data_IF_107091245697
#
_entry.id   IF_107091245697
#
_cell.length_a   1.000
_cell.length_b   1.000
_cell.length_c   1.000
_cell.angle_alpha   90.00
_cell.angle_beta   90.00
_cell.angle_gamma   90.00
#
_symmetry.space_group_name_H-M   'P 1'
#
loop_
_entity.id
_entity.type
_entity.pdbx_description
1 polymer ?
#
# COMPACT_ATOMS: atom_id res chain seq x y z
N UNK A 1 -26.10 41.73 21.91
CA UNK A 1 -25.95 41.05 20.55
C UNK A 1 -24.92 41.07 20.00
N UNK A 2 -24.00 39.58 19.57
CA UNK A 2 -22.65 40.25 18.91
C UNK A 2 -22.91 40.41 17.47
N UNK A 3 -21.86 41.17 16.24
CA UNK A 3 -22.02 41.40 14.96
C UNK A 3 -21.85 40.13 14.43
N UNK A 4 -21.51 39.22 14.64
CA UNK A 4 -21.92 37.72 14.17
C UNK A 4 -23.31 37.40 14.07
N UNK A 5 -24.19 37.67 15.23
CA UNK A 5 -25.23 37.40 15.39
C UNK A 5 -26.58 37.95 14.44
N UNK A 6 -25.78 39.30 14.39
CA UNK A 6 -27.01 40.69 13.81
C UNK A 6 -26.27 40.19 12.01
N UNK A 7 -25.45 39.71 11.86
CA UNK A 7 -25.06 39.52 10.24
C UNK A 7 -25.76 38.20 10.23
N UNK A 8 -26.03 36.81 11.10
CA UNK A 8 -27.39 36.14 10.92
C UNK A 8 -28.38 36.13 10.67
N UNK A 9 -28.58 36.87 11.52
CA UNK A 9 -30.31 37.48 11.91
C UNK A 9 -30.27 38.12 10.06
N UNK A 10 -29.83 38.95 9.44
CA UNK A 10 -30.05 40.00 8.72
C UNK A 10 -30.25 38.67 7.55
N UNK A 11 -29.66 37.67 7.32
CA UNK A 11 -29.96 36.81 6.16
C UNK A 11 -30.87 36.10 6.46
N UNK A 12 -32.02 35.99 7.52
CA UNK A 12 -33.05 35.19 7.61
C UNK A 12 -34.05 35.95 6.80
N UNK A 13 -34.81 35.16 6.56
CA UNK A 13 -36.47 35.82 5.94
C UNK A 13 -37.24 36.66 6.85
N UNK A 14 -36.50 36.86 8.06
CA UNK A 14 -37.49 37.34 8.94
C UNK A 14 -37.17 38.79 9.11
N UNK A 15 -35.58 39.20 8.53
CA UNK A 15 -35.40 40.60 8.33
C UNK A 15 -35.66 41.82 6.97
N UNK A 16 -36.45 41.07 6.37
CA UNK A 16 -36.53 41.28 5.00
C UNK A 16 -36.93 43.40 4.70
N UNK A 17 -37.36 43.63 6.29
CA UNK A 17 -37.71 44.85 6.15
C UNK A 17 -36.73 46.01 6.69
N UNK A 18 -35.84 45.18 7.26
CA UNK A 18 -34.22 45.87 7.88
C UNK A 18 -32.80 46.11 7.23
N UNK A 19 -33.32 44.86 6.10
CA UNK A 19 -31.62 43.68 5.46
C UNK A 19 -31.45 45.48 4.54
N UNK A 20 -31.96 46.42 3.88
CA UNK A 20 -31.48 47.30 3.07
C UNK A 20 -31.42 48.35 3.55
N UNK A 21 -32.01 48.53 4.73
CA UNK A 21 -31.35 50.13 5.30
C UNK A 21 -30.08 50.58 5.61
N UNK A 22 -29.88 52.17 4.84
CA UNK A 22 -28.50 52.47 5.13
C UNK A 22 -28.84 54.04 6.52
N UNK A 23 -28.07 54.10 7.39
CA UNK A 23 -28.02 55.07 8.46
C UNK A 23 -26.98 55.78 7.90
N UNK A 24 -26.97 57.62 7.90
CA UNK A 24 -25.73 58.08 7.57
C UNK A 24 -25.16 58.90 9.13
N UNK A 25 -24.40 58.29 9.59
CA UNK A 25 -23.38 59.34 11.14
C UNK A 25 -22.82 60.56 10.08
N UNK A 26 -22.79 61.83 10.67
CA UNK A 26 -22.21 62.94 10.63
C UNK A 26 -21.61 63.38 11.87
N UNK A 27 -20.30 63.72 11.72
CA UNK A 27 -19.69 64.13 12.66
C UNK A 27 -19.25 65.18 12.27
N UNK A 28 -19.46 66.39 12.55
CA UNK A 28 -19.17 67.97 12.43
C UNK A 28 -17.69 68.18 12.45
N UNK A 29 -17.55 68.05 13.68
CA UNK A 29 -16.17 68.67 14.48
C UNK A 29 -15.17 67.72 13.78
N UNK A 30 -15.47 66.41 13.44
CA UNK A 30 -14.04 65.64 12.74
C UNK A 30 -14.44 65.75 10.93
N UNK A 31 -15.16 66.79 10.20
CA UNK A 31 -15.38 66.73 8.79
C UNK A 31 -15.74 64.89 8.68
N UNK A 32 -16.39 63.75 9.50
CA UNK A 32 -16.81 63.01 9.12
C UNK A 32 -18.38 62.78 8.40
N UNK A 33 -18.57 62.06 7.62
CA UNK A 33 -19.12 61.68 6.89
C UNK A 33 -19.82 60.39 6.00
N UNK A 34 -20.45 59.25 6.42
CA UNK A 34 -20.81 58.00 6.19
C UNK A 34 -21.70 57.60 6.68
N UNK A 35 -22.08 56.57 5.38
CA UNK A 35 -23.34 55.91 5.70
C UNK A 35 -23.03 54.33 5.62
N UNK A 36 -24.03 53.73 6.59
CA UNK A 36 -23.94 52.12 6.97
C UNK A 36 -24.95 51.47 7.39
N UNK A 37 -24.88 50.23 6.38
CA UNK A 37 -25.96 49.23 7.06
C UNK A 37 -26.06 48.97 7.97
N UNK A 38 -27.16 48.11 8.52
CA UNK A 38 -27.44 47.54 9.81
C UNK A 38 -26.28 46.90 10.50
N UNK A 39 -25.37 46.05 10.08
CA UNK A 39 -24.68 45.02 10.48
C UNK A 39 -23.12 45.91 10.47
N UNK A 40 -22.73 46.92 9.39
CA UNK A 40 -21.91 47.23 9.55
C UNK A 40 -21.92 48.67 10.65
N UNK A 41 -22.81 48.98 10.68
CA UNK A 41 -23.22 50.16 11.46
C UNK A 41 -23.33 49.73 12.99
N UNK A 42 -23.45 48.63 13.43
CA UNK A 42 -23.39 47.86 14.93
C UNK A 42 -21.97 47.59 14.99
N UNK A 43 -21.47 47.02 14.04
CA UNK A 43 -19.55 47.18 14.16
C UNK A 43 -18.80 48.30 14.53
N UNK A 44 -19.17 49.10 13.44
CA UNK A 44 -18.73 50.33 13.99
C UNK A 44 -19.14 51.14 15.22
N UNK A 45 -20.29 51.09 15.77
CA UNK A 45 -20.48 51.94 16.95
C UNK A 45 -19.80 50.94 18.27
N UNK A 46 -20.13 49.57 18.14
CA UNK A 46 -19.55 48.93 18.95
C UNK A 46 -17.90 48.89 19.40
N UNK A 47 -17.29 48.62 17.97
CA UNK A 47 -15.23 49.26 17.95
C UNK A 47 -15.31 51.33 18.24
N UNK A 48 -16.72 51.62 17.89
CA UNK A 48 -15.74 53.47 18.68
C UNK A 48 -16.14 52.42 20.49
N UNK A 49 -16.82 52.66 20.95
CA UNK A 49 -17.32 52.59 21.94
C UNK A 49 -16.33 51.57 22.55
N UNK A 50 -15.38 50.66 22.11
CA UNK A 50 -14.43 49.79 22.54
C UNK A 50 -12.88 50.41 22.85
N UNK A 51 -12.61 51.27 21.87
CA UNK A 51 -11.84 52.64 21.55
C UNK A 51 -11.85 53.65 22.81
N UNK A 52 -12.85 53.82 23.08
CA UNK A 52 -13.34 54.84 24.13
C UNK A 52 -12.91 53.88 25.15
N UNK A 53 -12.96 53.02 25.37
CA UNK A 53 -13.22 52.38 26.95
C UNK A 53 -11.83 51.60 27.04
N UNK A 54 -11.03 52.36 26.30
CA UNK A 54 -9.48 51.66 26.68
C UNK A 54 -8.91 52.94 26.98
N UNK A 55 -9.68 54.41 27.35
CA UNK A 55 -9.29 55.06 27.89
C UNK A 55 -9.27 54.77 29.57
N UNK A 56 -8.20 55.07 30.31
CA UNK A 56 -8.23 55.06 31.93
C UNK A 56 -9.34 56.02 32.92
N UNK A 57 -9.51 57.60 31.88
CA UNK A 57 -10.47 58.50 32.56
C UNK A 57 -10.31 59.68 31.11
N UNK A 58 -11.88 59.69 31.18
CA UNK A 58 -12.49 60.02 29.79
C UNK A 58 -13.16 61.58 30.19
N UNK A 59 -12.89 62.58 29.72
CA UNK A 59 -13.86 63.92 30.49
C UNK A 59 -15.39 64.01 29.77
N UNK A 60 -16.09 64.31 30.43
CA UNK A 60 -17.68 64.64 30.36
C UNK A 60 -17.80 64.36 28.97
N UNK A 61 -17.43 65.20 28.07
CA UNK A 61 -17.64 65.62 26.69
C UNK A 61 -17.38 64.57 25.63
N UNK A 62 -16.35 63.82 25.83
CA UNK A 62 -16.09 62.64 25.03
C UNK A 62 -17.06 61.16 25.93
N UNK A 63 -17.03 61.20 27.04
CA UNK A 63 -17.81 60.37 27.62
C UNK A 63 -19.27 60.60 27.21
N UNK A 64 -19.76 61.61 26.70
CA UNK A 64 -21.35 61.93 26.09
C UNK A 64 -20.84 61.14 24.31
N UNK A 65 -19.35 61.52 23.79
CA UNK A 65 -19.74 60.99 23.02
C UNK A 65 -19.38 59.32 22.36
N UNK A 66 -19.06 58.65 23.67
CA UNK A 66 -19.07 57.19 24.02
C UNK A 66 -20.03 56.83 24.31
N UNK A 67 -20.79 57.57 24.98
CA UNK A 67 -22.62 57.08 24.95
C UNK A 67 -23.24 57.09 23.92
N UNK A 68 -23.03 58.09 22.98
CA UNK A 68 -23.74 58.21 21.98
C UNK A 68 -23.47 57.33 21.09
N UNK A 69 -22.38 56.29 20.54
CA UNK A 69 -21.96 55.16 20.25
C UNK A 69 -22.77 53.83 21.57
N UNK A 70 -22.83 54.19 22.18
CA UNK A 70 -23.30 52.83 23.22
C UNK A 70 -24.95 53.10 23.11
N UNK A 71 -25.64 54.15 22.71
CA UNK A 71 -26.65 54.52 22.42
C UNK A 71 -27.45 53.07 21.64
N UNK A 72 -26.89 54.18 20.24
CA UNK A 72 -26.99 53.35 18.82
C UNK A 72 -26.69 51.90 18.99
N UNK A 73 -25.50 51.42 19.76
CA UNK A 73 -25.79 50.04 19.92
C UNK A 73 -26.64 49.40 20.37
N UNK A 74 -27.20 49.71 21.57
CA UNK A 74 -28.43 49.39 22.23
C UNK A 74 -29.46 49.12 21.07
N UNK A 75 -30.03 50.40 20.69
CA UNK A 75 -31.07 50.78 19.20
C UNK A 75 -30.73 49.42 18.55
N UNK A 76 -30.13 49.20 18.09
CA UNK A 76 -29.33 48.54 16.84
C UNK A 76 -30.17 46.70 17.17
N UNK A 77 -29.32 46.65 18.64
CA UNK A 77 -30.20 45.27 19.23
C UNK A 77 -31.36 45.45 19.89
N UNK A 78 -32.32 46.28 20.14
CA UNK A 78 -33.53 46.08 20.25
C UNK A 78 -34.20 46.03 19.31
N UNK A 79 -34.17 46.99 17.97
CA UNK A 79 -34.21 46.49 16.87
C UNK A 79 -34.50 45.37 16.72
N UNK A 80 -33.10 44.52 16.27
CA UNK A 80 -32.87 43.21 15.91
C UNK A 80 -33.83 41.94 16.71
N UNK A 81 -33.74 42.42 18.12
CA UNK A 81 -35.18 41.71 19.16
C UNK A 81 -35.93 41.66 18.87
N UNK A 82 -36.70 42.54 18.58
CA UNK A 82 -38.24 43.27 18.11
C UNK A 82 -38.60 42.43 17.28
N UNK A 83 -37.71 42.77 16.21
CA UNK A 83 -37.81 42.29 14.41
C UNK A 83 -37.56 40.51 14.54
N UNK A 84 -36.98 40.04 15.58
CA UNK A 84 -37.15 38.23 15.72
C UNK A 84 -38.04 38.07 16.40
N UNK A 85 -38.28 38.85 17.32
CA UNK A 85 -40.00 38.44 18.15
C UNK A 85 -41.42 38.93 17.05
N UNK A 86 -41.14 39.14 15.96
CA UNK A 86 -42.24 39.36 15.14
C UNK A 86 -43.36 40.62 15.99
N UNK A 87 -42.34 41.47 16.34
CA UNK A 87 -43.36 42.63 16.84
C UNK A 87 -42.86 44.21 15.30
N UNK A 88 -43.77 45.00 15.99
CA UNK A 88 -43.68 46.22 14.71
C UNK A 88 -42.36 46.87 14.60
N UNK A 89 -42.03 46.92 13.31
CA UNK A 89 -40.37 46.95 13.22
C UNK A 89 -40.35 48.80 13.28
N UNK A 90 -41.49 49.39 12.82
CA UNK A 90 -41.53 50.85 12.85
C UNK A 90 -41.27 51.77 14.37
N UNK A 91 -41.55 51.29 15.64
CA UNK A 91 -41.46 52.01 16.63
C UNK A 91 -39.73 52.06 16.59
N UNK A 92 -39.35 51.05 16.98
CA UNK A 92 -37.77 50.90 17.20
C UNK A 92 -36.79 51.61 15.75
N UNK A 93 -37.21 51.38 14.72
CA UNK A 93 -36.40 51.90 13.69
C UNK A 93 -36.52 53.52 13.95
N UNK A 94 -37.58 54.10 14.22
CA UNK A 94 -37.79 55.30 14.61
C UNK A 94 -36.71 56.25 15.42
N UNK A 95 -36.73 54.66 16.39
CA UNK A 95 -36.01 55.35 17.64
C UNK A 95 -34.52 55.29 17.37
N UNK A 96 -34.14 54.53 16.64
CA UNK A 96 -33.01 54.25 15.86
C UNK A 96 -32.41 55.32 15.47
N UNK A 97 -33.44 56.04 14.40
CA UNK A 97 -33.02 56.75 13.58
C UNK A 97 -32.66 58.58 14.44
N UNK A 98 -33.63 58.68 15.40
CA UNK A 98 -33.65 59.48 16.22
C UNK A 98 -32.31 59.88 17.15
N UNK A 99 -31.79 58.35 17.77
CA UNK A 99 -30.37 58.05 18.04
C UNK A 99 -29.35 58.61 17.36
N UNK A 100 -29.85 58.28 16.14
CA UNK A 100 -28.19 58.81 15.16
C UNK A 100 -28.20 60.47 14.93
N UNK A 101 -29.11 60.78 14.96
CA UNK A 101 -29.51 62.08 14.89
C UNK A 101 -29.41 63.18 15.99
N UNK A 102 -30.00 62.81 17.04
CA UNK A 102 -30.08 63.49 18.32
C UNK A 102 -28.22 63.88 18.92
N UNK A 103 -27.97 64.65 19.55
CA UNK A 103 -26.84 64.96 19.94
C UNK A 103 -25.38 64.74 18.83
N UNK A 104 -25.24 64.12 17.64
CA UNK A 104 -24.38 64.26 16.70
C UNK A 104 -23.49 65.04 16.52
N UNK A 105 -24.38 66.38 16.35
CA UNK A 105 -23.13 67.59 16.53
C UNK A 105 -21.85 67.96 17.87
N UNK A 106 -22.50 67.14 18.51
CA UNK A 106 -21.00 67.09 19.88
C UNK A 106 -20.30 66.03 19.47
N UNK A 107 -20.56 64.93 18.87
CA UNK A 107 -19.95 63.73 18.57
C UNK A 107 -18.55 63.61 18.14
N UNK A 108 -17.27 62.99 18.69
CA UNK A 108 -16.17 62.86 18.58
C UNK A 108 -16.24 61.34 18.24
N UNK A 109 -15.82 60.70 16.87
CA UNK A 109 -15.22 59.70 17.00
C UNK A 109 -14.00 59.32 17.76
N UNK A 110 -13.90 58.36 18.31
CA UNK A 110 -12.54 57.93 18.91
C UNK A 110 -10.75 58.06 17.93
N UNK A 111 -11.20 57.53 17.07
CA UNK A 111 -10.48 57.32 15.85
C UNK A 111 -9.92 58.92 15.36
N UNK A 112 -10.36 59.50 15.71
CA UNK A 112 -10.30 61.28 14.94
C UNK A 112 -9.04 61.91 15.63
N UNK A 113 -8.76 62.47 14.17
CA UNK A 113 -7.70 63.12 14.98
C UNK A 113 -7.82 64.31 16.12
N UNK A 114 -9.03 64.39 16.17
CA UNK A 114 -9.50 66.10 17.42
C UNK A 114 -9.34 64.65 18.64
N UNK A 115 -10.02 63.63 18.34
CA UNK A 115 -10.01 62.78 19.66
C UNK A 115 -8.74 62.58 20.32
N UNK A 116 -7.52 62.38 19.68
CA UNK A 116 -6.21 61.76 19.87
C UNK A 116 -5.66 63.57 20.63
N UNK A 117 -5.93 64.31 20.11
CA UNK A 117 -5.86 65.97 20.29
C UNK A 117 -6.50 66.13 21.74
N UNK A 118 -7.41 66.49 21.75
CA UNK A 118 -8.14 66.63 23.12
C UNK A 118 -7.93 65.45 24.14
N UNK A 119 -8.06 64.47 23.91
CA UNK A 119 -7.11 63.55 24.85
C UNK A 119 -5.83 64.09 25.53
N UNK A 120 -5.04 64.64 24.44
CA UNK A 120 -3.25 65.01 24.97
C UNK A 120 -3.90 66.30 25.58
N UNK A 121 -4.35 66.87 25.54
CA UNK A 121 -4.65 68.22 26.07
C UNK A 121 -5.45 68.00 27.22
N UNK A 122 -6.43 67.58 27.42
CA UNK A 122 -7.02 66.76 28.46
C UNK A 122 -5.85 66.04 29.49
N UNK A 123 -4.63 65.47 29.14
CA UNK A 123 -3.58 65.08 30.42
C UNK A 123 -2.85 66.02 30.87
N UNK A 124 -3.11 67.34 30.23
CA UNK A 124 -1.98 68.61 30.13
C UNK A 124 -2.68 69.62 31.47
N UNK A 125 -3.98 69.78 31.28
CA UNK A 125 -5.28 70.59 31.90
C UNK A 125 -6.69 70.39 31.54
N UNK A 126 -7.17 70.25 32.22
CA UNK A 126 -8.70 70.15 31.92
C UNK A 126 -9.40 71.35 31.40
N UNK A 127 -8.92 72.67 31.69
CA UNK A 127 -9.14 73.89 31.85
C UNK A 127 -9.32 74.31 30.35
N UNK A 128 -8.07 73.65 30.09
CA UNK A 128 -7.52 73.96 28.60
C UNK A 128 -8.13 72.76 27.28
N UNK A 129 -8.80 71.56 27.78
CA UNK A 129 -9.55 70.69 27.18
C UNK A 129 -11.02 71.05 27.48
N UNK A 130 -11.51 71.71 28.19
CA UNK A 130 -12.69 72.57 28.28
C UNK A 130 -12.82 73.56 27.06
N UNK A 131 -11.69 74.41 27.13
CA UNK A 131 -11.90 75.82 25.84
C UNK A 131 -11.40 74.83 24.53
N UNK A 132 -11.07 74.15 24.83
CA UNK A 132 -10.40 73.60 22.85
C UNK A 132 -11.47 72.85 22.63
N UNK A 133 -12.20 71.93 23.01
CA UNK A 133 -13.40 71.28 22.97
C UNK A 133 -14.59 72.15 22.36
N UNK A 134 -14.60 73.57 23.60
CA UNK A 134 -15.32 74.42 23.16
C UNK A 134 -15.36 74.87 21.50
N UNK A 135 -14.09 75.11 21.49
CA UNK A 135 -13.75 76.00 20.41
C UNK A 135 -14.17 74.95 19.01
N UNK A 136 -13.33 73.71 19.31
CA UNK A 136 -13.92 73.28 17.98
C UNK A 136 -15.26 72.55 17.98
N UNK A 137 -16.11 72.74 18.82
CA UNK A 137 -17.57 72.49 18.64
C UNK A 137 -18.50 74.00 18.12
N UNK A 138 -17.79 75.06 17.36
CA UNK A 138 -17.97 76.38 17.52
C UNK A 138 -18.88 77.08 18.37
N UNK A 139 -18.48 76.65 19.54
CA UNK A 139 -19.77 77.76 20.57
C UNK A 139 -18.95 78.33 21.48
N UNK A 140 -17.66 79.30 20.98
CA UNK A 140 -16.80 80.36 21.66
C UNK A 140 -17.51 80.89 22.49
N UNK A 141 -17.26 81.50 23.94
CA UNK A 141 -17.48 82.45 24.24
C UNK A 141 -16.63 83.42 24.24
N UNK A 142 -16.89 85.00 23.61
CA UNK A 142 -15.53 85.66 23.86
C UNK A 142 -15.35 86.24 24.41
N UNK A 143 -16.42 86.25 25.99
CA UNK A 143 -16.08 86.62 27.32
C UNK A 143 -14.85 85.53 28.24
N UNK A 144 -15.08 84.29 28.17
CA UNK A 144 -14.13 83.26 28.48
C UNK A 144 -12.53 83.37 28.23
N UNK A 145 -12.51 84.45 27.17
CA UNK A 145 -11.03 84.72 26.85
C UNK A 145 -10.16 85.40 27.58
N UNK A 146 -10.96 86.28 28.88
CA UNK A 146 -10.03 86.85 29.81
C UNK A 146 -9.90 85.73 30.82
N UNK A 147 -9.52 84.46 30.96
CA UNK A 147 -9.02 83.15 31.56
C UNK A 147 -7.97 82.90 30.55
N UNK A 148 -6.37 82.80 31.24
CA UNK A 148 -4.92 82.74 30.36
C UNK A 148 -5.36 81.13 30.05
N UNK A 149 -6.15 79.95 30.69
CA UNK A 149 -5.91 78.91 30.44
C UNK A 149 -6.63 78.48 29.20
N UNK A 150 -8.33 79.13 29.78
CA UNK A 150 -8.84 79.04 28.71
C UNK A 150 -8.71 80.09 27.15
N UNK A 151 -8.06 80.58 27.30
CA UNK A 151 -7.43 81.20 26.25
C UNK A 151 -6.06 80.50 25.14
N UNK A 152 -5.23 79.84 26.09
CA UNK A 152 -4.29 78.75 25.88
C UNK A 152 -5.06 77.75 25.16
N UNK A 153 -6.08 77.25 25.86
CA UNK A 153 -6.81 75.88 25.30
C UNK A 153 -7.23 76.07 23.74
N UNK A 154 -7.96 77.13 23.71
CA UNK A 154 -8.49 78.13 22.27
C UNK A 154 -7.49 78.36 21.73
N UNK A 155 -6.75 78.73 22.06
CA UNK A 155 -5.13 79.28 20.93
C UNK A 155 -4.60 77.77 20.61
N UNK A 156 -4.31 76.91 21.09
CA UNK A 156 -4.16 75.11 20.83
C UNK A 156 -4.48 74.34 19.80
N UNK A 157 -6.25 74.73 20.50
CA UNK A 157 -7.08 74.08 19.39
C UNK A 157 -7.51 74.85 18.19
N UNK A 158 -6.85 76.10 17.83
CA UNK A 158 -7.05 77.08 16.42
C UNK A 158 -5.96 76.90 15.45
N UNK A 159 -4.23 76.48 16.84
CA UNK A 159 -3.39 76.17 16.02
C UNK A 159 -3.59 74.43 15.39
N UNK A 160 -4.17 73.92 16.13
CA UNK A 160 -4.30 72.46 15.46
C UNK A 160 -5.13 72.57 14.15
N UNK A 161 -6.73 73.40 14.42
CA UNK A 161 -7.19 73.73 12.89
C UNK A 161 -6.44 74.22 12.12
N UNK A 162 -5.65 74.92 12.27
CA UNK A 162 -5.00 75.67 11.35
C UNK A 162 -3.80 74.33 10.85
N UNK A 163 -3.41 73.65 11.38
CA UNK A 163 -2.08 72.89 10.91
C UNK A 163 -2.97 72.11 10.13
N UNK A 164 -4.06 71.30 10.28
CA UNK A 164 -5.28 70.90 9.73
C UNK A 164 -5.59 71.28 8.19
N UNK A 165 -5.42 73.04 7.97
CA UNK A 165 -6.54 73.53 7.29
C UNK A 165 -5.61 74.01 5.63
N UNK A 166 -6.36 73.01 4.68
CA UNK A 166 -5.46 72.90 3.36
C UNK A 166 -5.68 74.42 2.54
N UNK A 167 -5.97 75.70 3.72
CA UNK A 167 -5.72 77.11 2.72
C UNK A 167 -5.35 77.84 3.46
N UNK A 168 -4.21 77.85 4.71
CA UNK A 168 -3.42 78.84 5.42
C UNK A 168 -1.89 78.39 5.02
N UNK A 169 -1.45 79.30 4.24
CA UNK A 169 -0.44 78.86 3.86
C UNK A 169 1.03 78.71 4.78
N UNK A 170 1.67 78.14 4.82
CA UNK A 170 2.84 77.32 5.16
C UNK A 170 3.67 76.69 3.95
N UNK A 171 4.64 77.72 3.01
CA UNK A 171 5.14 76.90 2.17
C UNK A 171 4.57 76.44 0.88
N UNK A 172 4.47 76.89 -0.36
CA UNK A 172 4.27 76.29 -1.70
C UNK A 172 5.15 75.49 -2.05
N UNK A 173 6.54 75.49 -1.98
CA UNK A 173 7.42 74.23 -2.11
C UNK A 173 7.62 73.17 -1.40
N UNK A 174 7.12 73.14 0.34
CA UNK A 174 6.80 72.01 0.74
C UNK A 174 5.18 71.73 0.80
N UNK A 175 4.66 72.49 -0.35
CA UNK A 175 3.04 71.43 -0.97
C UNK A 175 3.26 71.13 -2.08
N UNK A 176 4.36 71.72 -2.89
CA UNK A 176 4.75 70.95 -3.95
C UNK A 176 5.16 69.60 -3.91
N UNK A 177 6.00 69.69 -3.22
CA UNK A 177 6.60 68.33 -2.48
C UNK A 177 6.18 67.22 -1.83
N UNK A 178 5.15 67.97 -0.86
CA UNK A 178 3.98 66.76 -0.28
C UNK A 178 2.78 66.46 -1.12
N UNK A 179 2.50 67.30 -2.08
CA UNK A 179 1.54 66.87 -2.98
C UNK A 179 2.46 66.00 -4.42
N UNK A 180 3.21 66.16 -4.63
CA UNK A 180 4.32 65.35 -5.00
C UNK A 180 4.84 64.01 -4.87
N UNK A 181 5.10 63.93 -2.94
CA UNK A 181 5.02 62.98 -1.89
C UNK A 181 3.73 62.12 -1.84
N UNK A 182 2.77 62.79 -2.00
CA UNK A 182 1.52 62.29 -2.08
C UNK A 182 0.95 61.64 -2.90
N UNK A 183 1.10 62.16 -3.71
CA UNK A 183 1.04 61.62 -5.66
C UNK A 183 1.77 60.13 -5.53
N UNK A 184 2.82 60.50 -5.29
CA UNK A 184 3.87 59.19 -5.40
C UNK A 184 3.47 57.93 -4.23
N UNK A 185 3.08 58.49 -3.03
CA UNK A 185 3.03 57.32 -2.09
C UNK A 185 1.65 56.99 -2.50
N UNK A 186 0.50 57.79 -2.55
CA UNK A 186 -0.55 57.32 -3.32
C UNK A 186 -0.19 56.59 -4.89
N UNK A 187 0.36 56.39 -5.54
CA UNK A 187 1.16 55.60 -6.50
C UNK A 187 1.71 54.20 -6.69
N UNK A 188 2.49 54.66 -5.29
CA UNK A 188 3.28 53.28 -4.54
C UNK A 188 2.33 52.59 -4.05
N UNK A 189 1.49 53.01 -3.20
CA UNK A 189 0.20 52.37 -2.93
C UNK A 189 -0.58 51.44 -3.41
N UNK A 190 -0.71 52.28 -4.73
CA UNK A 190 -2.39 51.54 -5.52
C UNK A 190 -1.37 50.55 -6.28
N UNK A 191 0.15 51.32 -6.84
CA UNK A 191 0.72 49.49 -7.60
C UNK A 191 0.99 48.90 -6.61
N UNK A 192 1.32 49.24 -5.37
CA UNK A 192 1.69 47.74 -4.27
C UNK A 192 0.64 47.51 -3.86
N UNK A 193 -0.43 47.63 -3.85
CA UNK A 193 -1.92 46.95 -3.65
C UNK A 193 -2.30 46.32 -4.78
N UNK A 194 -2.09 46.88 -6.26
CA UNK A 194 -2.26 45.87 -7.42
C UNK A 194 -1.53 44.66 -7.44
N UNK A 195 -0.19 44.69 -7.35
CA UNK A 195 1.15 44.34 -6.96
C UNK A 195 0.76 42.87 -6.01
N UNK A 196 -0.03 43.28 -4.98
CA UNK A 196 -0.39 42.81 -3.86
C UNK A 196 -1.10 41.25 -4.03
N UNK A 197 -2.39 42.16 -4.98
CA UNK A 197 -3.39 41.47 -5.24
C UNK A 197 -2.81 40.08 -6.32
N UNK A 198 -2.23 40.77 -7.04
CA UNK A 198 -1.50 39.96 -8.44
C UNK A 198 -0.40 38.51 -7.63
N UNK A 199 0.03 39.20 -6.82
CA UNK A 199 0.63 37.70 -5.98
C UNK A 199 0.45 36.89 -5.12
N UNK A 200 -1.24 37.74 -4.58
CA UNK A 200 -1.98 36.79 -3.62
C UNK A 200 -3.16 35.82 -4.66
N UNK A 201 -3.37 36.60 -6.08
CA UNK A 201 -3.96 35.54 -6.89
C UNK A 201 -2.72 34.75 -7.27
N UNK A 202 -2.18 34.91 -7.83
CA UNK A 202 -1.01 33.90 -8.09
C UNK A 202 -0.41 32.56 -7.39
N UNK A 203 -0.54 33.32 -6.30
CA UNK A 203 -0.44 32.38 -5.12
C UNK A 203 -1.13 31.79 -5.12
N UNK A 204 -2.57 31.73 -4.98
CA UNK A 204 -3.93 31.34 -5.00
C UNK A 204 -3.78 29.95 -5.68
N UNK A 205 -4.06 30.50 -6.94
CA UNK A 205 -3.60 29.89 -8.27
C UNK A 205 -2.80 28.63 -8.09
N UNK A 206 -1.49 28.94 -7.78
CA UNK A 206 -0.04 27.93 -7.84
C UNK A 206 -0.33 27.09 -6.50
N UNK A 207 -0.97 27.11 -5.74
CA UNK A 207 -1.23 26.66 -4.16
C UNK A 207 -2.52 25.56 -4.63
N UNK A 208 -3.78 26.17 -5.56
CA UNK A 208 -4.54 24.77 -5.84
C UNK A 208 -4.42 24.36 -6.69
N UNK A 209 -3.57 24.51 -7.84
CA UNK A 209 -2.49 23.44 -8.75
C UNK A 209 -1.69 22.24 -7.94
N UNK A 210 -1.06 22.66 -7.07
CA UNK A 210 -0.15 21.92 -6.24
C UNK A 210 -0.58 21.17 -5.43
N UNK A 211 -2.10 21.52 -4.93
CA UNK A 211 -2.85 20.37 -3.83
C UNK A 211 -3.87 19.49 -5.30
N UNK A 212 -4.02 20.03 -6.26
CA UNK A 212 -4.44 19.11 -7.34
C UNK A 212 -3.38 17.55 -7.91
N UNK A 213 -2.05 18.27 -7.75
CA UNK A 213 -1.06 17.54 -7.84
C UNK A 213 -0.72 16.45 -6.94
N UNK A 214 -0.68 17.21 -5.77
CA UNK A 214 -0.47 16.52 -4.42
C UNK A 214 -1.59 15.24 -4.28
N UNK A 215 -2.99 15.17 -4.60
CA UNK A 215 -3.93 14.59 -5.09
C UNK A 215 -3.68 13.77 -5.41
N UNK A 216 -3.47 14.21 -7.06
CA UNK A 216 -3.31 13.10 -7.84
C UNK A 216 -2.14 12.24 -7.94
N UNK A 217 -0.75 12.66 -7.16
CA UNK A 217 -0.02 11.60 -6.98
C UNK A 217 -0.44 10.78 -5.99
N UNK A 218 -0.85 11.14 -4.95
CA UNK A 218 -1.28 10.12 -3.94
C UNK A 218 -2.13 9.09 -4.36
N UNK A 219 -3.29 9.28 -5.25
CA UNK A 219 -3.86 8.28 -5.80
C UNK A 219 -2.99 7.53 -6.65
N UNK A 220 -2.66 7.74 -7.40
CA UNK A 220 -1.88 7.19 -8.28
C UNK A 220 -0.81 6.40 -7.57
N UNK A 221 0.03 6.63 -6.84
CA UNK A 221 1.30 6.32 -5.89
C UNK A 221 0.32 4.85 -5.02
N UNK A 222 -1.33 5.49 -4.85
CA UNK A 222 -1.95 4.47 -3.93
C UNK A 222 -2.27 3.13 -4.78
N UNK A 223 -2.83 3.54 -6.14
CA UNK A 223 -3.16 2.30 -6.91
C UNK A 223 -1.92 1.48 -7.60
N UNK A 224 -0.81 2.59 -7.64
CA UNK A 224 0.81 1.44 -7.63
C UNK A 224 1.05 0.49 -6.93
N UNK A 225 0.64 0.95 -5.36
CA UNK A 225 0.96 0.20 -4.45
C UNK A 225 0.46 -0.96 -4.14
N UNK A 226 -1.00 -0.60 -4.69
CA UNK A 226 -1.85 -1.71 -4.29
C UNK A 226 -1.87 -2.88 -5.10
N UNK A 227 -1.36 -2.52 -6.51
CA UNK A 227 -1.29 -3.52 -7.61
C UNK A 227 0.00 -3.85 -7.18
N UNK A 228 1.00 -3.35 -6.86
CA UNK A 228 2.07 -4.04 -6.64
C UNK A 228 2.00 -5.11 -5.41
N UNK A 229 1.44 -5.00 -4.54
CA UNK A 229 1.54 -5.42 -3.00
C UNK A 229 0.18 -6.76 -3.42
N UNK A 230 -0.88 -7.18 -3.97
CA UNK A 230 -1.53 -7.94 -5.02
C UNK A 230 -0.98 -8.85 -5.79
N UNK A 231 -0.11 -8.10 -6.93
CA UNK A 231 0.51 -9.17 -7.17
C UNK A 231 1.78 -9.93 -6.60
N UNK A 232 2.45 -9.27 -6.00
CA UNK A 232 3.77 -9.94 -5.09
C UNK A 232 3.12 -10.63 -4.10
N UNK A 233 1.67 -10.52 -3.31
CA UNK A 233 1.05 -11.70 -2.81
C UNK A 233 0.47 -13.01 -3.75
N UNK A 234 0.02 -12.86 -4.66
CA UNK A 234 -0.30 -13.74 -5.68
C UNK A 234 1.15 -14.17 -6.53
N UNK A 235 2.17 -13.81 -6.37
CA UNK A 235 3.67 -14.29 -6.98
C UNK A 235 4.24 -15.10 -6.03
N UNK A 236 3.62 -14.71 -4.30
CA UNK A 236 4.46 -15.37 -3.47
C UNK A 236 3.77 -16.66 -3.30
N UNK A 237 2.39 -17.21 -2.97
CA UNK A 237 1.12 -17.66 -3.14
C UNK A 237 1.70 -18.93 -4.00
N UNK A 238 1.68 -19.04 -5.31
CA UNK A 238 2.07 -19.26 -6.34
C UNK A 238 3.28 -19.79 -6.61
N UNK A 239 4.48 -19.14 -6.68
CA UNK A 239 5.59 -19.78 -6.00
C UNK A 239 5.84 -20.61 -4.93
N UNK A 240 4.76 -20.37 -3.69
CA UNK A 240 5.07 -21.16 -2.59
C UNK A 240 4.46 -22.33 -2.56
N UNK A 241 3.27 -22.44 -3.53
CA UNK A 241 2.70 -23.74 -3.68
C UNK A 241 3.28 -24.57 -5.13
N UNK A 242 4.17 -23.75 -5.93
CA UNK A 242 4.74 -24.20 -7.07
C UNK A 242 5.90 -25.22 -6.09
N UNK A 243 6.83 -25.01 -5.40
CA UNK A 243 7.91 -25.16 -4.29
C UNK A 243 7.20 -26.29 -3.53
N UNK A 244 6.07 -26.19 -3.22
CA UNK A 244 5.49 -27.24 -2.35
C UNK A 244 4.96 -28.34 -2.87
N UNK A 245 4.82 -28.34 -4.10
CA UNK A 245 4.26 -29.17 -5.08
C UNK A 245 5.64 -30.01 -5.61
N UNK A 246 6.79 -29.41 -6.12
CA UNK A 246 8.07 -30.01 -6.45
C UNK A 246 8.89 -30.63 -5.38
N UNK A 247 8.90 -30.10 -3.98
CA UNK A 247 9.47 -30.96 -3.21
C UNK A 247 8.57 -32.13 -3.01
N UNK A 248 7.08 -32.08 -3.06
CA UNK A 248 6.28 -33.22 -2.59
C UNK A 248 6.72 -34.58 -3.83
N UNK A 249 7.07 -33.83 -4.67
CA UNK A 249 7.35 -34.39 -5.92
C UNK A 249 8.54 -35.48 -5.75
N UNK A 250 9.80 -34.89 -5.78
CA UNK A 250 11.13 -35.21 -5.37
C UNK A 250 10.97 -35.84 -4.03
N UNK A 251 10.51 -35.81 -3.48
CA UNK A 251 10.34 -36.78 -1.96
C UNK A 251 9.85 -37.55 -2.58
N UNK A 252 8.60 -37.90 -3.03
CA UNK A 252 7.88 -39.26 -3.11
C UNK A 252 8.85 -40.05 -4.39
N UNK A 253 10.07 -39.31 -5.36
CA UNK A 253 10.35 -40.14 -6.11
C UNK A 253 11.63 -40.69 -5.56
N UNK A 254 12.06 -40.06 -5.04
CA UNK A 254 13.74 -40.12 -4.42
C UNK A 254 12.97 -41.46 -2.92
N UNK A 255 11.91 -41.39 -2.37
CA UNK A 255 11.51 -42.48 -1.78
C UNK A 255 11.05 -43.79 -2.53
N UNK A 256 10.50 -43.83 -3.56
CA UNK A 256 10.70 -44.88 -4.63
C UNK A 256 11.40 -45.48 -5.02
N UNK A 257 12.54 -44.21 -5.13
CA UNK A 257 13.79 -44.64 -5.75
C UNK A 257 14.75 -45.68 -4.49
N UNK A 258 14.71 -45.30 -3.57
CA UNK A 258 14.97 -45.89 -2.09
C UNK A 258 14.43 -47.28 -1.86
N UNK A 259 13.05 -47.73 -2.42
CA UNK A 259 12.20 -48.73 -2.56
C UNK A 259 13.00 -49.99 -3.33
N UNK A 260 13.07 -49.32 -4.60
CA UNK A 260 13.10 -49.91 -6.12
C UNK A 260 15.39 -50.33 -6.21
N UNK A 261 15.88 -49.42 -5.84
CA UNK A 261 17.05 -49.52 -6.20
C UNK A 261 17.87 -51.04 -4.94
N UNK A 262 17.46 -50.93 -4.03
CA UNK A 262 18.19 -52.26 -3.34
C UNK A 262 17.36 -53.51 -3.51
N UNK A 263 16.49 -53.71 -4.25
CA UNK A 263 15.69 -54.99 -4.95
C UNK A 263 17.05 -55.02 -6.25
N UNK A 264 16.67 -53.84 -7.01
CA UNK A 264 17.51 -54.22 -8.37
C UNK A 264 18.61 -54.34 -8.54
N UNK A 265 19.86 -53.85 -7.30
CA UNK A 265 21.25 -54.24 -6.71
C UNK A 265 21.58 -55.88 -6.46
N UNK A 266 19.94 -55.90 -5.68
CA UNK A 266 20.12 -57.40 -5.37
C UNK A 266 20.17 -58.27 -6.42
N UNK A 267 18.96 -57.74 -7.28
CA UNK A 267 19.09 -59.14 -8.69
C UNK A 267 20.08 -58.85 -9.63
N UNK A 268 20.91 -57.75 -9.43
CA UNK A 268 22.27 -57.73 -10.03
C UNK A 268 23.06 -58.76 -9.82
N UNK A 269 23.12 -58.62 -8.59
CA UNK A 269 24.08 -59.50 -7.74
C UNK A 269 23.87 -60.85 -7.80
N UNK A 270 22.27 -61.28 -7.53
CA UNK A 270 22.42 -62.80 -7.87
C UNK A 270 22.16 -62.98 -9.24
N UNK A 271 22.06 -62.72 -10.27
CA UNK A 271 22.20 -62.39 -12.07
C UNK A 271 23.90 -62.95 -12.24
N UNK A 272 24.65 -61.97 -11.95
CA UNK A 272 26.26 -62.50 -11.53
C UNK A 272 26.83 -63.71 -10.54
N UNK A 273 26.45 -64.04 -9.57
CA UNK A 273 26.27 -65.14 -9.04
C UNK A 273 26.23 -66.35 -9.98
N UNK A 274 24.67 -66.33 -10.58
CA UNK A 274 24.50 -67.84 -11.21
C UNK A 274 25.22 -67.99 -12.39
N UNK A 275 25.25 -66.72 -13.35
CA UNK A 275 26.21 -67.16 -14.55
C UNK A 275 27.56 -67.36 -14.06
N UNK A 276 28.22 -66.83 -13.10
CA UNK A 276 29.39 -67.63 -12.41
C UNK A 276 29.08 -69.39 -12.01
N UNK A 277 27.96 -69.66 -11.72
CA UNK A 277 27.47 -70.80 -11.18
C UNK A 277 27.80 -71.20 -12.22
N UNK A 278 26.88 -71.18 -13.42
CA UNK A 278 26.82 -71.73 -14.90
C UNK A 278 27.71 -72.00 -15.89
N UNK A 279 29.07 -70.69 -15.48
CA UNK A 279 30.15 -70.95 -16.48
C UNK A 279 31.42 -72.25 -15.27
N UNK A 280 31.32 -71.97 -13.87
CA UNK A 280 32.05 -73.55 -13.71
C UNK A 280 30.72 -74.67 -13.85
N UNK A 281 29.86 -74.81 -13.84
CA UNK A 281 28.96 -76.43 -14.29
C UNK A 281 29.61 -76.32 -15.90
N UNK A 282 29.57 -75.29 -16.93
CA UNK A 282 30.21 -75.69 -18.04
C UNK A 282 31.25 -76.13 -18.00
N UNK A 283 32.19 -75.67 -17.40
CA UNK A 283 33.41 -76.06 -17.30
C UNK A 283 33.76 -77.26 -16.68
N UNK A 284 32.94 -77.94 -15.93
CA UNK A 284 32.61 -79.26 -15.04
C UNK A 284 32.08 -79.74 -16.19
N UNK A 285 31.31 -79.52 -17.03
CA UNK A 285 31.05 -80.27 -18.33
C UNK A 285 32.12 -81.04 -18.77
N UNK A 286 32.74 -79.16 -19.63
CA UNK A 286 33.97 -79.92 -20.59
C UNK A 286 34.60 -81.10 -20.01
N UNK A 287 35.24 -80.61 -18.61
CA UNK A 287 36.34 -81.69 -18.23
C UNK A 287 35.32 -82.79 -18.18
N UNK A 288 34.26 -83.14 -17.68
CA UNK A 288 33.61 -84.61 -17.49
C UNK A 288 33.53 -85.15 -19.10
N UNK A 289 33.50 -84.55 -19.99
CA UNK A 289 33.49 -85.02 -21.47
C UNK A 289 35.17 -85.32 -21.89
N UNK A 290 35.98 -84.70 -21.87
CA UNK A 290 37.52 -84.97 -21.86
C UNK A 290 38.04 -85.81 -20.72
N UNK A 291 37.79 -85.98 -19.56
CA UNK A 291 37.72 -87.15 -18.74
C UNK A 291 37.05 -88.58 -19.25
N UNK A 292 36.35 -88.54 -19.49
CA UNK A 292 35.29 -89.76 -20.08
C UNK A 292 35.85 -90.15 -21.09
N UNK A 293 36.55 -89.16 -22.27
CA UNK A 293 37.16 -89.66 -23.56
C UNK A 293 38.49 -90.34 -23.18
N UNK A 294 39.37 -89.71 -22.29
CA UNK A 294 40.48 -90.03 -21.86
C UNK A 294 40.27 -91.48 -21.39
N UNK A 295 39.61 -92.01 -20.10
CA UNK A 295 38.96 -92.95 -19.50
C UNK A 295 38.88 -94.04 -20.55
N UNK A 296 37.86 -93.62 -21.43
CA UNK A 296 37.22 -94.47 -22.31
C UNK A 296 38.56 -94.80 -23.69
N UNK A 297 39.22 -94.44 -23.91
CA UNK A 297 40.39 -94.71 -24.57
C UNK A 297 41.45 -95.62 -23.57
N UNK A 298 41.52 -95.06 -22.63
CA UNK A 298 42.61 -96.38 -21.60
C UNK A 298 41.71 -97.40 -21.47
N UNK A 299 40.30 -97.44 -21.16
CA UNK A 299 39.38 -98.50 -20.83
C UNK A 299 39.95 -99.77 -21.94
N UNK A 300 39.49 -99.04 -23.81
CA UNK A 300 39.95 -99.63 -25.00
C UNK A 300 41.15 -99.87 -24.43
N UNK A 301 42.54 -99.50 -24.30
CA UNK A 301 43.27 -100.06 -24.34
C UNK A 301 44.01 -101.32 -23.72
N UNK A 302 43.08 -101.32 -21.81
CA UNK A 302 43.57 -102.93 -21.10
C UNK A 302 42.53 -103.36 -21.74
N UNK A 303 41.89 -103.43 -22.68
CA UNK A 303 40.80 -104.43 -23.23
C UNK A 303 41.66 -105.83 -23.59
N UNK A 304 41.92 -106.72 -23.61
CA UNK A 304 42.02 -108.29 -24.30
C UNK A 304 42.43 -108.20 -26.13
N UNK A 305 43.57 -108.21 -25.81
CA UNK A 305 43.62 -108.53 -27.80
C UNK A 305 42.95 -109.23 -29.04
N UNK A 306 42.19 -110.19 -28.19
CA UNK A 306 41.19 -111.01 -28.29
C UNK A 306 39.58 -111.11 -28.26
N UNK A 307 39.62 -109.65 -27.52
CA UNK A 307 37.93 -109.22 -27.43
C UNK A 307 37.09 -109.06 -28.19
N UNK A 308 37.60 -108.57 -30.01
CA UNK A 308 36.98 -108.11 -30.57
C UNK A 308 36.62 -109.41 -31.52
N UNK A 309 37.68 -110.30 -31.48
CA UNK A 309 37.70 -111.57 -32.27
C UNK A 309 36.25 -112.43 -31.40
N UNK A 310 36.51 -112.17 -30.40
CA UNK A 310 35.53 -113.64 -29.47
C UNK A 310 34.35 -113.00 -29.64
N UNK A 311 33.74 -111.74 -30.59
CA UNK A 311 32.25 -111.88 -30.71
C UNK A 311 31.89 -112.48 -32.05
N UNK A 312 33.23 -112.67 -32.52
CA UNK A 312 33.15 -113.31 -34.00
C UNK A 312 33.24 -114.79 -34.32
N UNK A 313 34.27 -115.51 -33.53
CA UNK A 313 34.97 -116.65 -33.79
C UNK A 313 35.48 -117.06 -32.53
N UNK A 314 35.14 -116.69 -30.99
CA UNK A 314 35.53 -116.78 -29.75
C UNK A 314 34.58 -117.32 -28.57
N UNK A 315 34.70 -117.71 -27.59
CA UNK A 315 34.37 -117.34 -26.15
C UNK A 315 32.95 -116.00 -25.90
N UNK A 316 32.15 -116.29 -26.67
CA UNK A 316 30.87 -115.45 -26.48
C UNK A 316 30.42 -114.77 -24.86
N UNK A 317 31.20 -115.73 -23.76
CA UNK A 317 30.82 -115.48 -22.84
C UNK A 317 32.17 -113.98 -21.81
N UNK A 318 33.37 -113.60 -22.50
CA UNK A 318 33.78 -112.85 -22.50
C UNK A 318 33.78 -111.47 -23.01
N UNK A 319 33.60 -111.58 -24.36
CA UNK A 319 32.51 -110.88 -25.09
C UNK A 319 31.41 -109.96 -24.62
N UNK A 320 30.58 -110.77 -23.83
CA UNK A 320 29.54 -110.20 -23.29
C UNK A 320 29.83 -109.19 -21.81
N UNK A 321 30.70 -110.04 -21.30
CA UNK A 321 31.13 -109.04 -19.80
C UNK A 321 31.42 -108.02 -20.27
N UNK A 322 33.08 -107.64 -21.40
CA UNK A 322 33.08 -106.40 -21.25
C UNK A 322 32.26 -105.34 -22.09
N UNK A 323 31.18 -105.90 -22.87
CA UNK A 323 29.95 -105.45 -23.39
C UNK A 323 29.34 -104.21 -22.18
N UNK A 324 28.87 -105.04 -21.35
CA UNK A 324 28.01 -104.88 -20.32
C UNK A 324 28.96 -103.76 -19.44
N UNK A 325 30.45 -103.90 -18.98
CA UNK A 325 31.48 -102.93 -18.57
C UNK A 325 31.21 -102.08 -19.70
N UNK A 326 31.20 -101.76 -20.98
CA UNK A 326 31.29 -100.37 -21.98
C UNK A 326 29.91 -99.62 -22.20
N UNK A 327 28.93 -100.54 -21.67
CA UNK A 327 27.52 -99.86 -22.00
C UNK A 327 27.22 -99.09 -20.59
N UNK A 328 27.39 -99.82 -19.19
CA UNK A 328 27.32 -99.42 -18.26
C UNK A 328 28.12 -97.89 -17.52
N UNK A 329 29.39 -98.13 -18.49
CA UNK A 329 30.15 -97.02 -18.40
C UNK A 329 30.10 -95.41 -19.12
N UNK A 330 29.89 -95.82 -20.42
CA UNK A 330 29.23 -94.77 -21.24
C UNK A 330 27.56 -94.40 -20.73
N UNK A 331 26.88 -95.60 -20.12
CA UNK A 331 25.72 -94.55 -19.03
C UNK A 331 25.82 -93.64 -18.40
N UNK A 332 26.87 -94.28 -17.49
CA UNK A 332 27.39 -93.20 -16.56
C UNK A 332 27.82 -91.89 -16.80
N UNK A 333 28.63 -91.74 -17.89
CA UNK A 333 29.19 -90.45 -18.74
C UNK A 333 28.08 -89.93 -18.64
N UNK A 334 26.95 -90.72 -19.78
CA UNK A 334 25.67 -90.11 -20.93
C UNK A 334 25.21 -89.42 -19.76
N UNK A 335 24.68 -90.03 -18.39
CA UNK A 335 24.09 -89.58 -17.27
C UNK A 335 24.82 -88.37 -16.22
N UNK A 336 26.01 -88.11 -16.56
CA UNK A 336 26.40 -87.22 -16.19
C UNK A 336 26.44 -85.93 -17.00
N UNK A 337 26.56 -85.78 -18.20
CA UNK A 337 26.83 -85.31 -18.70
C UNK A 337 24.83 -84.46 -18.92
N UNK A 338 24.24 -85.28 -19.05
CA UNK A 338 22.62 -84.67 -18.99
C UNK A 338 22.29 -83.82 -17.56
N UNK A 339 22.95 -84.59 -16.18
CA UNK A 339 22.82 -83.59 -15.23
C UNK A 339 23.32 -82.62 -14.99
N UNK A 340 24.57 -82.32 -15.63
CA UNK A 340 25.80 -80.98 -15.77
C UNK A 340 25.04 -80.14 -16.75
N UNK A 341 24.46 -80.79 -17.46
CA UNK A 341 24.18 -79.61 -18.81
C UNK A 341 22.28 -79.17 -18.32
N UNK A 342 21.90 -79.97 -17.79
CA UNK A 342 20.58 -79.31 -17.00
C UNK A 342 20.74 -78.46 -15.83
N UNK A 343 21.64 -78.56 -15.19
CA UNK A 343 22.00 -78.00 -13.71
C UNK A 343 22.74 -76.73 -14.60
N UNK A 344 23.57 -76.56 -15.43
CA UNK A 344 23.96 -75.54 -15.93
C UNK A 344 22.95 -74.65 -16.87
N UNK A 345 22.13 -75.28 -17.60
CA UNK A 345 20.87 -74.18 -18.63
C UNK A 345 19.94 -73.46 -17.41
N UNK A 346 19.77 -74.46 -15.93
CA UNK A 346 19.07 -74.06 -15.28
C UNK A 346 19.62 -72.88 -14.45
N UNK A 347 21.09 -72.14 -14.11
CA UNK A 347 21.93 -71.42 -13.53
C UNK A 347 21.59 -70.48 -14.58
N UNK A 348 21.62 -70.69 -16.33
CA UNK A 348 21.45 -69.49 -16.91
C UNK A 348 20.18 -68.95 -17.28
N UNK A 349 19.58 -69.92 -17.28
CA UNK A 349 17.99 -69.43 -16.87
C UNK A 349 17.63 -68.22 -16.12
N UNK A 350 17.97 -68.91 -15.20
CA UNK A 350 17.86 -68.48 -13.53
C UNK A 350 18.63 -66.70 -13.67
N UNK A 351 19.72 -67.03 -14.16
CA UNK A 351 20.46 -65.67 -14.43
C UNK A 351 19.63 -64.87 -15.44
N UNK A 352 19.07 -65.10 -16.53
CA UNK A 352 18.57 -64.64 -17.41
C UNK A 352 17.29 -64.00 -16.97
N UNK A 353 16.32 -64.61 -16.13
CA UNK A 353 15.44 -64.08 -15.25
C UNK A 353 15.54 -62.96 -14.16
N UNK A 354 16.68 -63.08 -13.57
CA UNK A 354 17.30 -61.88 -12.65
C UNK A 354 17.91 -60.97 -13.48
N UNK A 355 18.63 -60.63 -14.30
CA UNK A 355 18.92 -59.53 -15.71
C UNK A 355 17.33 -58.80 -15.51
N UNK A 356 16.37 -59.72 -16.44
CA UNK A 356 15.26 -59.15 -17.09
C UNK A 356 14.60 -58.27 -15.79
N UNK A 357 14.54 -58.80 -14.35
CA UNK A 357 13.64 -58.06 -13.20
C UNK A 357 14.65 -56.83 -13.28
N UNK A 358 15.91 -57.27 -13.24
CA UNK A 358 16.83 -55.90 -12.83
C UNK A 358 17.22 -54.81 -14.35
N UNK A 359 16.41 -55.24 -15.44
CA UNK A 359 16.04 -54.38 -16.23
C UNK A 359 15.17 -53.06 -16.41
N UNK A 360 13.89 -54.47 -16.26
CA UNK A 360 12.66 -54.11 -15.55
C UNK A 360 12.49 -53.12 -14.84
N UNK A 361 13.46 -53.49 -13.78
CA UNK A 361 13.26 -52.08 -12.60
C UNK A 361 13.84 -50.98 -12.88
N UNK A 362 15.15 -51.03 -13.17
CA UNK A 362 16.07 -49.95 -13.91
C UNK A 362 15.12 -48.83 -15.10
N UNK A 363 14.44 -49.98 -15.53
CA UNK A 363 13.75 -48.98 -16.80
C UNK A 363 12.02 -48.11 -16.14
N UNK A 364 11.73 -49.02 -14.82
CA UNK A 364 10.39 -48.23 -13.87
C UNK A 364 10.87 -47.03 -13.60
N UNK A 365 12.30 -47.04 -13.10
CA UNK A 365 12.70 -45.95 -12.52
C UNK A 365 13.34 -44.75 -13.14
N UNK A 366 13.77 -44.87 -14.46
CA UNK A 366 13.63 -43.95 -15.25
C UNK A 366 12.46 -42.98 -15.81
N UNK A 367 11.46 -44.05 -15.63
CA UNK A 367 10.04 -43.89 -15.89
C UNK A 367 9.52 -42.73 -14.75
N UNK A 368 9.69 -43.16 -13.88
CA UNK A 368 9.21 -42.94 -12.58
C UNK A 368 9.85 -40.85 -12.81
N UNK A 369 11.16 -40.97 -12.75
CA UNK A 369 12.16 -39.51 -12.85
C UNK A 369 11.54 -38.58 -13.94
N UNK A 370 11.26 -39.49 -15.03
CA UNK A 370 10.84 -38.68 -16.61
C UNK A 370 9.06 -38.49 -15.81
N UNK A 371 8.44 -38.29 -15.17
CA UNK A 371 7.34 -38.31 -14.93
C UNK A 371 6.11 -38.96 -15.61
N UNK A 372 6.61 -40.12 -16.25
CA UNK A 372 5.91 -40.64 -17.93
C UNK A 372 5.28 -42.17 -17.24
N UNK A 373 4.49 -42.20 -15.90
CA UNK A 373 3.94 -43.30 -15.66
C UNK A 373 2.59 -42.58 -14.60
N UNK A 374 1.54 -43.37 -15.03
CA UNK A 374 0.29 -43.83 -14.53
C UNK A 374 -0.17 -44.75 -13.66
N UNK A 375 -0.94 -44.82 -12.49
CA UNK A 375 -1.32 -45.67 -11.22
C UNK A 375 -1.80 -47.16 -12.16
N UNK A 376 -2.21 -47.65 -13.28
CA UNK A 376 -2.36 -48.51 -13.80
C UNK A 376 -1.27 -49.24 -14.37
N UNK A 377 -0.06 -48.42 -14.92
CA UNK A 377 1.07 -48.43 -15.56
C UNK A 377 2.30 -49.33 -14.49
N UNK A 378 1.94 -48.40 -13.29
CA UNK A 378 2.98 -49.07 -11.81
C UNK A 378 2.50 -50.17 -11.02
N UNK A 379 0.99 -50.91 -11.27
CA UNK A 379 0.39 -52.22 -10.73
C UNK A 379 0.94 -53.02 -11.72
N UNK A 380 0.93 -52.79 -13.10
CA UNK A 380 1.27 -53.71 -14.28
C UNK A 380 2.87 -54.05 -14.15
N UNK A 381 3.47 -53.25 -13.60
CA UNK A 381 5.13 -53.14 -13.56
C UNK A 381 5.02 -53.73 -12.58
N UNK A 382 4.88 -53.35 -11.43
CA UNK A 382 4.99 -54.49 -10.45
C UNK A 382 4.82 -55.51 -9.97
N UNK A 383 3.57 -55.84 -10.69
CA UNK A 383 3.40 -57.97 -10.67
C UNK A 383 4.31 -58.38 -11.45
N UNK A 384 4.67 -57.51 -12.53
CA UNK A 384 5.56 -58.23 -13.87
C UNK A 384 6.89 -58.44 -12.64
N UNK A 385 7.46 -57.54 -11.77
CA UNK A 385 8.53 -57.52 -11.34
C UNK A 385 8.96 -58.32 -10.12
N UNK A 386 7.71 -58.93 -9.43
CA UNK A 386 7.14 -59.39 -8.03
C UNK A 386 7.11 -60.92 -8.65
N UNK A 387 5.87 -61.28 -10.10
CA UNK A 387 5.57 -62.71 -10.41
C UNK A 387 6.91 -63.46 -10.32
N UNK A 388 6.08 -64.98 -10.33
CA UNK A 388 7.42 -65.74 -10.35
C UNK A 388 8.03 -66.45 -11.59
N UNK A 389 8.95 -67.09 -12.06
CA UNK A 389 9.49 -67.23 -13.43
C UNK A 389 9.30 -68.99 -13.13
N UNK A 390 8.26 -68.70 -14.53
CA UNK A 390 8.03 -70.00 -15.12
C UNK A 390 9.55 -71.40 -15.55
N UNK A 391 10.12 -71.81 -14.08
CA UNK A 391 11.10 -72.27 -14.34
C UNK A 391 10.74 -73.76 -14.45
N UNK A 392 10.95 -74.87 -15.93
CA UNK A 392 10.15 -75.93 -16.03
C UNK A 392 10.28 -76.97 -15.24
N UNK A 393 10.84 -77.04 -14.10
CA UNK A 393 11.37 -77.67 -12.93
C UNK A 393 10.42 -77.59 -11.60
N UNK A 394 9.86 -76.72 -11.57
CA UNK A 394 8.77 -76.63 -10.76
C UNK A 394 6.92 -76.30 -11.45
N UNK A 395 6.43 -77.70 -11.71
CA UNK A 395 5.58 -77.40 -12.84
C UNK A 395 3.91 -77.60 -12.13
N UNK A 396 3.94 -77.55 -10.33
CA UNK A 396 3.10 -78.61 -9.48
C UNK A 396 3.01 -77.82 -8.19
N UNK A 397 2.77 -76.21 -8.40
CA UNK A 397 1.99 -75.07 -7.59
C UNK A 397 1.08 -73.96 -8.00
N UNK A 398 -0.06 -74.27 -7.70
CA UNK A 398 -0.83 -73.03 -7.97
C UNK A 398 -0.45 -71.61 -7.96
N UNK A 399 0.18 -71.42 -8.29
CA UNK A 399 0.14 -69.42 -8.11
C UNK A 399 0.90 -68.72 -9.57
N UNK A 400 0.27 -67.28 -8.97
CA UNK A 400 -0.09 -66.34 -10.45
C UNK A 400 1.11 -66.34 -11.60
N UNK A 401 1.54 -66.77 -12.38
CA UNK A 401 3.03 -66.55 -13.58
C UNK A 401 2.64 -65.55 -14.56
N UNK A 402 3.61 -64.86 -14.54
CA UNK A 402 4.09 -64.22 -15.74
C UNK A 402 3.29 -64.40 -16.87
N UNK A 403 2.22 -63.05 -17.20
CA UNK A 403 1.53 -63.15 -18.54
C UNK A 403 3.15 -63.60 -19.80
N UNK A 404 2.91 -64.43 -20.51
CA UNK A 404 3.33 -65.30 -21.59
C UNK A 404 2.93 -64.15 -22.90
N UNK A 405 4.31 -63.41 -23.44
CA UNK A 405 3.71 -63.20 -24.69
C UNK A 405 2.96 -63.60 -25.74
N UNK A 406 3.18 -65.16 -25.26
CA UNK A 406 2.68 -66.18 -26.47
C UNK A 406 1.43 -66.38 -26.21
N UNK A 407 0.62 -65.83 -25.09
CA UNK A 407 -0.73 -65.41 -24.83
C UNK A 407 -1.51 -64.47 -25.46
N UNK A 408 -0.78 -63.36 -25.93
CA UNK A 408 -1.39 -62.82 -26.98
C UNK A 408 -1.58 -63.08 -28.76
N UNK A 409 -0.40 -64.49 -29.14
CA UNK A 409 -0.85 -64.72 -30.47
C UNK A 409 -1.94 -65.82 -30.70
N UNK A 410 -2.69 -65.85 -29.55
CA UNK A 410 -3.45 -67.19 -30.37
C UNK A 410 -4.96 -66.28 -29.71
N UNK A 411 -5.37 -65.51 -30.81
CA UNK A 411 -6.57 -64.97 -30.94
C UNK A 411 -7.53 -65.97 -32.27
#
# INVERSE_FOLDING_TARGET
>A
MNTREINKFIKSNVATEIRDLQFTLKFPISNFENSYGLSTLHRYVTNQVKKWDEFDALPSELLESRNYFSTIQVRIEQLVESVSGGNSTYPHLDELQAAIIHNSQKVIPADSTEASFLISVFKESNQQFVAAYVFLSGKTSYTAFSNSEYFQGALIAALHKIGESPTINRTSHERNSFNSLKNRVEKYVTESDEDFKGLFTKGHETIEVFVKNLDSMKKDNQDKFDKWFSLNQTTARDFSKEVNEERKNIEQTYKELLQLQAPAKHWKDTAEKLLDEGHMLMRALFALIILGGISLYFLLWKTPEGMLASFFNGDKSSAIRWSIVFVTFISLIFFGVQSLRKAMFSSFHLARDAQEREKLTMYYLSLIKEGAIGNEDKNLILQSLFSRADSGLLKEDSSPTMPSIIDKLRT
#
